data_IF_564219805800
#
_entry.id   IF_564219805800
#
_cell.length_a   1.000
_cell.length_b   1.000
_cell.length_c   1.000
_cell.angle_alpha   90.00
_cell.angle_beta   90.00
_cell.angle_gamma   90.00
#
_symmetry.space_group_name_H-M   'P 1'
#
loop_
_entity.id
_entity.type
_entity.pdbx_description
1 polymer ?
#
# COMPACT_ATOMS: atom_id res chain seq x y z
N UNK A 1 -45.49 34.36 -18.11
CA UNK A 1 -45.75 33.57 -19.33
C UNK A 1 -46.86 32.25 -19.03
N UNK A 2 -47.87 32.67 -19.47
CA UNK A 2 -48.65 31.09 -19.06
C UNK A 2 -48.94 30.06 -20.53
N UNK A 3 -48.19 28.81 -19.82
CA UNK A 3 -48.00 28.22 -21.23
C UNK A 3 -49.17 27.75 -21.56
N UNK A 4 -49.84 27.22 -22.44
CA UNK A 4 -51.88 26.48 -23.03
C UNK A 4 -51.17 25.26 -22.68
N UNK A 5 -52.56 24.38 -22.13
CA UNK A 5 -52.05 22.82 -21.98
C UNK A 5 -52.00 22.17 -23.24
N UNK A 6 -51.35 21.19 -23.10
CA UNK A 6 -50.90 20.43 -24.54
C UNK A 6 -52.49 19.36 -24.61
N UNK A 7 -52.70 19.50 -25.91
CA UNK A 7 -54.20 18.39 -26.35
C UNK A 7 -54.00 17.00 -25.47
N UNK A 8 -55.33 16.78 -25.42
CA UNK A 8 -55.04 15.07 -25.00
C UNK A 8 -54.58 14.55 -25.90
N UNK A 9 -53.85 13.36 -25.72
CA UNK A 9 -53.49 12.45 -26.78
C UNK A 9 -55.30 11.27 -27.06
N UNK A 10 -55.60 11.19 -28.60
CA UNK A 10 -56.67 10.81 -28.73
C UNK A 10 -56.40 10.00 -30.22
N UNK A 11 -56.53 8.63 -30.11
CA UNK A 11 -56.88 8.01 -31.66
C UNK A 11 -58.43 7.66 -32.20
N UNK A 12 -58.68 7.20 -33.46
CA UNK A 12 -59.68 7.06 -34.22
C UNK A 12 -59.39 6.12 -35.13
N UNK A 13 -60.23 4.97 -34.68
CA UNK A 13 -60.03 4.14 -35.74
C UNK A 13 -61.19 3.74 -36.66
N UNK A 14 -62.56 4.61 -36.09
CA UNK A 14 -64.04 4.00 -37.17
C UNK A 14 -63.81 5.79 -38.33
N UNK A 15 -64.22 5.03 -39.32
CA UNK A 15 -64.80 5.39 -40.33
C UNK A 15 -65.89 6.84 -39.90
N UNK A 16 -66.64 6.83 -38.95
CA UNK A 16 -67.60 7.83 -38.49
C UNK A 16 -66.85 8.65 -37.25
N UNK A 17 -65.64 8.81 -37.43
CA UNK A 17 -64.77 9.58 -36.35
C UNK A 17 -65.04 8.78 -35.01
N UNK A 18 -65.29 8.16 -34.30
CA UNK A 18 -65.16 7.74 -32.73
C UNK A 18 -63.66 7.81 -32.43
N UNK A 19 -63.81 8.69 -31.16
CA UNK A 19 -62.41 8.80 -30.14
C UNK A 19 -62.48 8.34 -29.16
N UNK A 20 -61.34 7.91 -29.07
CA UNK A 20 -60.52 7.14 -27.86
C UNK A 20 -59.45 8.10 -27.28
N UNK A 21 -59.36 7.98 -25.72
CA UNK A 21 -58.29 8.05 -25.46
C UNK A 21 -56.72 7.13 -25.07
N UNK A 22 -56.13 7.67 -26.07
CA UNK A 22 -54.91 7.33 -25.63
C UNK A 22 -54.03 6.09 -24.44
N UNK A 23 -54.47 6.56 -23.66
CA UNK A 23 -54.09 6.42 -22.05
C UNK A 23 -55.29 6.21 -21.14
N UNK A 24 -56.20 5.03 -20.89
CA UNK A 24 -55.33 3.79 -20.33
C UNK A 24 -55.19 2.64 -22.10
N UNK A 25 -55.58 3.01 -23.17
CA UNK A 25 -55.96 2.27 -23.76
C UNK A 25 -55.24 0.69 -24.06
N UNK A 26 -53.97 1.09 -24.02
CA UNK A 26 -52.98 -0.30 -23.80
C UNK A 26 -51.97 -0.23 -25.25
N UNK A 27 -52.32 0.71 -26.02
CA UNK A 27 -51.96 0.88 -27.25
C UNK A 27 -50.44 1.81 -26.96
N UNK A 28 -50.25 2.41 -25.91
CA UNK A 28 -48.74 2.65 -25.85
C UNK A 28 -48.61 2.06 -24.53
N UNK A 29 -47.05 1.53 -24.51
CA UNK A 29 -46.92 0.98 -23.02
C UNK A 29 -46.00 2.34 -22.00
N UNK A 30 -46.92 2.27 -21.03
CA UNK A 30 -46.96 2.93 -19.53
C UNK A 30 -45.59 2.43 -19.18
N UNK A 31 -44.36 2.97 -19.43
CA UNK A 31 -43.29 2.37 -18.60
C UNK A 31 -42.89 2.75 -17.10
N UNK A 32 -44.11 3.42 -16.36
CA UNK A 32 -43.93 3.90 -15.00
C UNK A 32 -44.52 2.23 -14.63
N UNK A 33 -44.88 1.37 -15.14
CA UNK A 33 -45.75 -0.02 -14.88
C UNK A 33 -44.97 -0.90 -15.10
N UNK A 34 -43.45 -0.98 -15.14
CA UNK A 34 -42.75 -1.97 -15.38
C UNK A 34 -42.84 -2.85 -14.25
N UNK A 35 -42.62 -3.89 -14.11
CA UNK A 35 -42.06 -4.83 -12.14
C UNK A 35 -40.77 -3.91 -11.54
N UNK A 36 -40.28 -3.79 -12.99
CA UNK A 36 -38.40 -3.85 -12.20
C UNK A 36 -38.31 -1.94 -12.31
N UNK A 37 -39.55 -1.56 -12.23
CA UNK A 37 -39.50 0.46 -12.60
C UNK A 37 -38.54 0.68 -11.10
N UNK A 38 -37.82 1.20 -10.87
CA UNK A 38 -36.91 1.88 -9.84
C UNK A 38 -35.69 0.79 -9.18
N UNK A 39 -36.06 -0.07 -9.68
CA UNK A 39 -35.20 -1.37 -9.61
C UNK A 39 -33.69 -1.15 -9.84
N UNK A 40 -32.31 -1.57 -9.22
CA UNK A 40 -30.94 -1.44 -10.06
C UNK A 40 -30.76 -2.77 -10.62
N UNK A 41 -30.76 -3.33 -11.78
CA UNK A 41 -30.85 -4.51 -12.94
C UNK A 41 -29.49 -5.49 -12.26
N UNK A 42 -29.97 -6.94 -12.13
CA UNK A 42 -29.41 -7.73 -11.59
C UNK A 42 -27.56 -7.65 -12.18
N UNK A 43 -27.40 -7.43 -13.52
CA UNK A 43 -26.10 -7.53 -14.54
C UNK A 43 -25.21 -5.97 -13.71
N UNK A 44 -25.58 -5.01 -13.12
CA UNK A 44 -25.10 -4.04 -12.61
C UNK A 44 -24.70 -4.74 -11.08
N UNK A 45 -25.21 -5.14 -10.74
CA UNK A 45 -24.71 -5.80 -9.35
C UNK A 45 -23.40 -6.72 -9.51
N UNK A 46 -23.84 -7.63 -10.15
CA UNK A 46 -22.52 -8.46 -10.85
C UNK A 46 -21.11 -7.79 -11.17
N UNK A 47 -21.78 -6.63 -12.41
CA UNK A 47 -19.90 -6.15 -12.46
C UNK A 47 -19.72 -5.26 -11.31
N UNK A 48 -20.58 -4.52 -10.47
CA UNK A 48 -19.89 -4.07 -9.03
C UNK A 48 -19.05 -5.30 -8.75
N UNK A 49 -19.23 -6.61 -8.20
CA UNK A 49 -18.72 -7.60 -7.42
C UNK A 49 -17.66 -7.56 -8.08
N UNK A 50 -17.81 -7.91 -9.66
CA UNK A 50 -16.63 -8.23 -10.50
C UNK A 50 -15.16 -7.07 -10.47
N UNK A 51 -15.73 -5.96 -10.48
CA UNK A 51 -14.97 -4.69 -10.25
C UNK A 51 -14.14 -5.01 -9.04
N UNK A 52 -15.45 -4.67 -8.03
CA UNK A 52 -14.37 -4.95 -6.66
C UNK A 52 -13.55 -6.13 -6.45
N UNK A 53 -13.87 -7.14 -6.85
CA UNK A 53 -12.75 -8.74 -6.93
C UNK A 53 -11.84 -8.62 -7.47
N UNK A 54 -11.69 -8.00 -8.99
CA UNK A 54 -10.14 -7.18 -9.63
C UNK A 54 -9.67 -6.49 -9.00
N UNK A 55 -10.07 -5.70 -8.39
CA UNK A 55 -8.99 -4.49 -7.44
C UNK A 55 -8.92 -5.10 -6.27
N UNK A 56 -8.85 -6.20 -5.74
CA UNK A 56 -8.87 -6.64 -4.63
C UNK A 56 -7.54 -8.06 -4.71
N UNK A 57 -7.50 -8.59 -6.17
CA UNK A 57 -6.92 -9.40 -6.73
C UNK A 57 -5.85 -8.44 -7.23
N UNK A 58 -5.78 -7.29 -7.58
CA UNK A 58 -4.80 -6.16 -8.38
C UNK A 58 -3.87 -5.93 -6.78
N UNK A 59 -4.79 -5.20 -5.63
CA UNK A 59 -4.29 -4.81 -4.79
C UNK A 59 -3.20 -6.13 -4.07
N UNK A 60 -3.48 -7.20 -4.20
CA UNK A 60 -2.92 -8.57 -3.53
C UNK A 60 -1.86 -9.11 -4.40
N UNK A 61 -1.78 -8.56 -5.74
CA UNK A 61 -0.84 -8.58 -6.72
C UNK A 61 0.73 -7.62 -6.60
N UNK A 62 0.09 -6.57 -6.58
CA UNK A 62 0.46 -5.28 -5.57
C UNK A 62 1.44 -6.10 -4.08
N UNK A 63 0.87 -6.30 -3.46
CA UNK A 63 1.34 -6.78 -2.05
C UNK A 63 2.63 -7.75 -2.54
N UNK A 64 2.21 -8.71 -2.99
CA UNK A 64 2.86 -9.46 -2.98
C UNK A 64 4.74 -9.54 -3.83
N UNK A 65 4.08 -8.45 -4.67
CA UNK A 65 5.61 -7.68 -5.78
C UNK A 65 6.30 -7.25 -4.68
N UNK A 66 5.47 -6.21 -4.01
CA UNK A 66 6.38 -5.13 -3.14
C UNK A 66 7.05 -6.29 -2.18
N UNK A 67 6.67 -7.62 -1.62
CA UNK A 67 7.04 -8.26 -0.83
C UNK A 67 8.28 -9.25 -1.54
N UNK A 68 8.18 -9.69 -2.69
CA UNK A 68 9.10 -10.26 -3.15
C UNK A 68 10.49 -8.88 -3.57
N UNK A 69 10.05 -7.77 -4.17
CA UNK A 69 10.81 -7.01 -4.36
C UNK A 69 11.31 -5.96 -3.28
N UNK A 70 10.79 -6.04 -2.30
CA UNK A 70 11.02 -4.81 -1.09
C UNK A 70 12.46 -6.01 -0.48
N UNK A 71 13.34 -5.62 -0.65
CA UNK A 71 14.60 -5.62 0.50
C UNK A 71 14.49 -5.41 1.65
N UNK A 72 14.71 -6.77 2.47
CA UNK A 72 13.76 -6.33 3.66
C UNK A 72 14.50 -5.34 4.60
N UNK A 73 13.49 -4.21 5.30
CA UNK A 73 14.08 -3.40 5.92
C UNK A 73 14.33 -3.67 7.37
N UNK A 74 15.19 -3.62 7.92
CA UNK A 74 15.85 -3.63 9.42
C UNK A 74 14.62 -3.21 9.99
N UNK A 75 13.74 -3.33 11.09
CA UNK A 75 13.00 -2.91 11.76
C UNK A 75 13.96 -2.13 12.53
N UNK A 76 13.43 -1.38 13.56
CA UNK A 76 14.42 -0.27 14.68
C UNK A 76 14.75 -0.81 15.57
N UNK A 77 13.75 -1.80 16.62
CA UNK A 77 13.83 -2.56 17.33
C UNK A 77 15.46 -3.56 16.83
N UNK A 78 15.43 -4.12 16.04
CA UNK A 78 16.30 -4.73 15.07
C UNK A 78 17.71 -4.40 15.06
N UNK A 79 17.52 -2.79 14.31
CA UNK A 79 18.92 -2.20 14.47
C UNK A 79 19.38 -1.65 15.71
N UNK A 80 18.62 -0.61 16.42
CA UNK A 80 18.72 -0.64 17.71
C UNK A 80 19.38 -1.78 18.93
N UNK A 81 19.45 -2.99 18.58
CA UNK A 81 19.88 -4.00 18.92
C UNK A 81 20.88 -4.26 18.17
N UNK A 82 21.18 -3.72 17.27
CA UNK A 82 22.59 -4.60 16.71
C UNK A 82 23.23 -3.35 17.04
N UNK A 83 23.09 -1.86 16.91
CA UNK A 83 23.70 -0.84 17.52
C UNK A 83 23.95 -0.51 19.19
N UNK A 84 23.52 -1.58 19.90
CA UNK A 84 23.38 -1.63 21.55
C UNK A 84 24.90 -2.67 21.33
N UNK A 85 24.83 -4.05 20.81
CA UNK A 85 26.05 -4.89 20.40
C UNK A 85 27.11 -4.32 20.02
N UNK A 86 27.21 -3.50 18.71
CA UNK A 86 28.28 -2.59 18.31
C UNK A 86 29.30 -2.16 19.56
N UNK A 87 28.08 -1.00 20.33
CA UNK A 87 28.70 -0.08 21.36
C UNK A 87 29.43 -1.18 22.56
N UNK A 88 28.77 -1.54 22.83
CA UNK A 88 29.34 -3.24 24.10
C UNK A 88 30.23 -3.81 23.19
N UNK A 89 30.60 -4.09 22.25
CA UNK A 89 31.60 -4.69 21.41
C UNK A 89 33.02 -3.91 21.34
N UNK A 90 32.66 -2.31 21.14
CA UNK A 90 33.52 -1.27 21.17
C UNK A 90 33.92 -1.44 22.37
N UNK A 91 33.44 -1.25 23.79
CA UNK A 91 33.45 -0.75 24.87
C UNK A 91 34.45 -1.95 25.65
N UNK A 92 34.20 -3.37 25.39
CA UNK A 92 35.15 -4.31 25.51
C UNK A 92 36.39 -4.31 25.60
N UNK A 93 36.60 -3.75 23.81
CA UNK A 93 37.71 -3.85 22.95
C UNK A 93 38.61 -2.89 23.57
N UNK A 94 37.96 -1.44 23.90
CA UNK A 94 38.69 -0.42 24.49
C UNK A 94 39.08 -0.78 25.98
N UNK A 95 38.31 -1.41 26.98
CA UNK A 95 38.42 -1.80 28.11
C UNK A 95 40.13 -2.92 28.47
N UNK A 96 39.79 -3.78 27.08
CA UNK A 96 40.85 -4.18 26.96
C UNK A 96 42.33 -3.99 26.35
N UNK A 97 42.26 -2.41 25.74
CA UNK A 97 43.22 -1.82 25.20
C UNK A 97 43.48 -0.49 26.29
N UNK A 98 42.55 -0.24 27.11
CA UNK A 98 43.65 0.37 28.47
C UNK A 98 43.83 -0.40 29.33
N UNK A 99 43.76 -1.72 29.64
CA UNK A 99 44.91 -2.56 29.74
C UNK A 99 46.19 -3.23 29.46
N UNK A 100 46.41 -2.04 28.40
CA UNK A 100 47.91 -2.89 27.79
C UNK A 100 48.59 -1.99 28.78
N UNK A 101 49.98 -2.57 28.47
CA UNK A 101 51.28 -1.70 28.76
C UNK A 101 51.72 -0.48 28.38
N UNK A 102 51.23 0.80 28.92
CA UNK A 102 52.30 1.77 28.58
C UNK A 102 53.70 1.08 27.32
N UNK A 103 54.31 0.39 28.00
CA UNK A 103 55.81 0.17 27.35
C UNK A 103 55.55 -0.87 26.17
N UNK A 104 55.76 -0.73 25.05
CA UNK A 104 55.42 -1.06 23.76
C UNK A 104 56.66 -1.27 23.58
N UNK A 105 57.65 -1.97 23.69
CA UNK A 105 59.06 -1.84 22.69
C UNK A 105 59.38 -3.08 21.92
N UNK A 106 58.47 -4.09 22.29
CA UNK A 106 58.59 -5.42 21.71
C UNK A 106 57.88 -5.76 20.18
N UNK A 107 58.11 -6.12 19.07
CA UNK A 107 57.21 -6.43 17.65
C UNK A 107 55.70 -6.65 17.95
N UNK A 108 55.66 -7.35 18.81
CA UNK A 108 54.78 -8.29 18.74
C UNK A 108 53.61 -7.53 20.32
N UNK A 109 53.99 -6.69 20.49
CA UNK A 109 53.64 -5.90 21.86
C UNK A 109 52.86 -4.58 20.93
N UNK A 110 53.61 -4.26 19.49
CA UNK A 110 53.12 -2.75 19.22
C UNK A 110 52.15 -3.65 17.89
N UNK A 111 52.42 -4.70 17.25
CA UNK A 111 51.16 -5.66 16.55
C UNK A 111 50.21 -5.81 17.07
N UNK A 112 50.52 -5.79 18.51
CA UNK A 112 48.67 -5.91 19.37
C UNK A 112 48.54 -4.66 19.25
N UNK A 113 48.56 -3.57 19.65
CA UNK A 113 48.35 -2.26 20.17
C UNK A 113 47.42 -2.39 18.75
N UNK A 114 48.46 -1.76 17.80
CA UNK A 114 47.79 -1.67 15.70
C UNK A 114 47.23 -2.45 15.71
N UNK A 115 46.57 -3.39 16.16
CA UNK A 115 45.29 -4.37 15.63
C UNK A 115 43.77 -3.99 16.41
N UNK A 116 44.24 -3.73 17.74
CA UNK A 116 43.26 -3.25 18.55
C UNK A 116 42.97 -1.65 17.86
N UNK A 117 43.40 -1.13 17.46
CA UNK A 117 43.19 0.31 17.37
C UNK A 117 42.48 0.24 15.70
N UNK A 118 42.88 -0.97 15.07
CA UNK A 118 42.01 -0.45 13.63
C UNK A 118 41.04 -1.65 13.57
N UNK A 119 40.93 -2.25 14.94
CA UNK A 119 39.53 -2.90 14.91
C UNK A 119 38.19 -2.10 15.55
N UNK A 120 39.03 -1.17 16.88
CA UNK A 120 38.00 0.09 17.24
C UNK A 120 38.21 0.81 16.18
N UNK A 121 38.39 1.27 14.98
CA UNK A 121 38.21 2.20 14.39
C UNK A 121 37.74 1.46 13.09
N UNK A 122 37.21 0.39 12.72
CA UNK A 122 36.46 -0.35 12.34
C UNK A 122 34.86 -0.24 13.15
N UNK A 123 34.57 -0.86 14.15
CA UNK A 123 33.51 -0.35 14.85
C UNK A 123 32.76 1.00 14.95
N UNK A 124 33.82 1.98 14.92
CA UNK A 124 33.84 3.51 14.82
C UNK A 124 33.01 3.77 13.52
N UNK A 125 33.16 3.63 12.38
CA UNK A 125 32.70 3.82 11.24
C UNK A 125 31.28 3.02 11.19
N UNK A 126 30.97 1.56 12.08
CA UNK A 126 30.11 0.90 11.62
C UNK A 126 29.38 1.67 12.16
N UNK A 127 29.05 2.05 13.14
CA UNK A 127 28.52 2.30 14.21
C UNK A 127 27.89 4.05 13.98
N UNK A 128 29.23 4.87 13.14
CA UNK A 128 28.58 6.02 12.32
C UNK A 128 28.13 5.44 11.25
N UNK A 129 28.08 4.79 10.08
CA UNK A 129 27.39 4.04 9.42
C UNK A 129 25.76 3.74 9.95
N UNK A 130 25.47 3.04 10.78
CA UNK A 130 24.29 2.71 10.98
C UNK A 130 22.73 4.00 11.70
N UNK A 131 24.26 4.59 12.62
CA UNK A 131 23.55 6.21 12.95
C UNK A 131 23.19 7.48 11.70
N UNK A 132 24.04 7.00 10.94
CA UNK A 132 23.62 8.07 9.68
C UNK A 132 22.34 7.81 8.79
N UNK A 133 22.27 6.59 8.87
CA UNK A 133 21.49 6.37 8.08
C UNK A 133 20.21 5.32 8.88
N UNK A 134 18.67 6.15 9.03
CA UNK A 134 18.07 5.23 9.80
C UNK A 134 17.45 3.96 9.27
N UNK A 135 16.87 4.30 7.98
CA UNK A 135 16.57 2.97 7.15
C UNK A 135 17.55 2.24 6.38
N UNK A 136 17.92 0.85 6.76
CA UNK A 136 18.76 0.06 6.24
C UNK A 136 17.59 -1.07 5.38
N UNK A 137 18.28 -1.17 3.85
CA UNK A 137 17.99 -2.46 3.06
C UNK A 137 18.47 -3.69 3.19
N UNK A 138 18.30 -4.96 3.15
CA UNK A 138 19.37 -5.73 3.34
C UNK A 138 19.02 -6.49 1.94
N UNK A 139 19.75 -6.84 0.93
CA UNK A 139 19.56 -7.04 -0.23
C UNK A 139 20.24 -8.87 0.31
N UNK A 140 19.10 -10.07 -0.42
CA UNK A 140 19.33 -11.25 0.13
C UNK A 140 20.81 -11.51 -0.69
#
# INVERSE_FOLDING_TARGET
MAVPKAPNKIYVDTRSGAKHALVPSGLEPVHIQKKDYGQVPIYLKKRKEEIQKAQEDYDAYIRDHFQRGAMQCLSNEERNAILSGLKQNWEMLHHEYQGLSVVTDTAPKKNRKERMEAEMKQLERDIEMMEKHPVIYLSN
#
